data_IF_917682878442
#
_entry.id   IF_917682878442
#
_cell.length_a   1.000
_cell.length_b   1.000
_cell.length_c   1.000
_cell.angle_alpha   90.00
_cell.angle_beta   90.00
_cell.angle_gamma   90.00
#
_symmetry.space_group_name_H-M   'P 1'
#
loop_
_entity.id
_entity.type
_entity.pdbx_description
1 polymer ?
#
# COMPACT_ATOMS: atom_id res chain seq x y z
N UNK A 1 25.09 1.84 -7.40
CA UNK A 1 24.07 1.94 -6.76
C UNK A 1 23.99 0.78 -6.02
N UNK A 2 23.95 0.59 -4.50
CA UNK A 2 23.91 -0.25 -3.98
C UNK A 2 22.96 -1.17 -3.67
N UNK A 3 23.25 -2.63 -3.42
CA UNK A 3 21.94 -3.44 -3.80
C UNK A 3 20.83 -3.14 -2.40
N UNK A 4 21.35 -2.38 -1.26
CA UNK A 4 20.75 -2.01 0.05
C UNK A 4 19.79 -0.57 -0.59
N UNK A 5 20.30 -0.10 -1.06
CA UNK A 5 19.08 1.02 -1.82
C UNK A 5 17.74 0.84 -2.58
N UNK A 6 18.12 -0.56 -3.70
CA UNK A 6 16.97 -0.97 -4.19
C UNK A 6 16.08 -1.38 -3.43
N UNK A 7 16.35 -2.33 -2.02
CA UNK A 7 15.37 -2.73 -1.01
C UNK A 7 14.77 -1.52 -0.48
N UNK A 8 14.77 -0.42 -0.61
CA UNK A 8 14.03 0.47 -0.40
C UNK A 8 12.96 1.31 -1.07
N UNK A 9 13.80 1.37 -2.50
CA UNK A 9 12.93 1.58 -3.36
C UNK A 9 11.47 0.64 -3.64
N UNK A 10 11.90 -0.76 -3.63
CA UNK A 10 11.05 -1.66 -4.17
C UNK A 10 9.60 -1.54 -3.10
N UNK A 11 10.25 -1.56 -1.48
CA UNK A 11 9.48 -1.36 -0.64
C UNK A 11 8.37 0.16 -1.04
N UNK A 12 9.02 1.05 -1.02
CA UNK A 12 8.25 2.56 -1.31
C UNK A 12 7.09 2.15 -2.25
N UNK A 13 7.78 1.59 -3.69
CA UNK A 13 7.15 1.30 -4.80
C UNK A 13 5.91 0.62 -4.61
N UNK A 14 5.94 -0.27 -3.65
CA UNK A 14 4.66 -0.91 -2.80
C UNK A 14 3.42 -0.36 -2.79
N UNK A 15 3.70 0.82 -2.08
CA UNK A 15 2.58 1.84 -1.37
C UNK A 15 2.29 3.03 -2.42
N UNK A 16 2.99 3.08 -3.80
CA UNK A 16 2.04 4.03 -4.78
C UNK A 16 1.06 2.95 -5.37
N UNK A 17 0.30 1.91 -5.64
CA UNK A 17 -0.21 1.55 -5.93
C UNK A 17 -2.10 1.68 -4.92
N UNK A 18 -1.19 1.42 -3.87
CA UNK A 18 -2.49 1.74 -2.80
C UNK A 18 -2.92 3.42 -2.41
N UNK A 19 -2.05 4.43 -3.24
CA UNK A 19 -2.11 5.81 -2.84
C UNK A 19 -2.92 5.75 -4.46
N UNK A 20 -3.04 5.95 -5.66
CA UNK A 20 -3.69 5.68 -6.78
C UNK A 20 -4.82 5.00 -7.00
N UNK A 21 -5.09 4.36 -5.86
CA UNK A 21 -6.55 3.61 -5.62
C UNK A 21 -7.18 4.34 -4.61
N UNK A 22 -6.57 4.94 -3.99
CA UNK A 22 -7.22 5.87 -3.10
C UNK A 22 -7.54 7.11 -3.18
N UNK A 23 -6.28 7.71 -4.20
CA UNK A 23 -6.73 9.18 -5.14
C UNK A 23 -7.86 9.43 -6.18
N UNK A 24 -7.83 7.81 -6.55
CA UNK A 24 -8.83 7.90 -7.63
C UNK A 24 -10.74 7.72 -7.40
N UNK A 25 -10.66 7.10 -5.66
CA UNK A 25 -11.70 7.24 -5.35
C UNK A 25 -12.84 8.19 -3.81
N UNK A 26 -12.94 8.75 -5.01
CA UNK A 26 -13.94 10.36 -4.38
C UNK A 26 -15.65 9.69 -4.14
N UNK A 27 -16.24 9.99 -3.15
CA UNK A 27 -15.62 11.34 -1.73
C UNK A 27 -14.80 10.72 -0.90
N UNK A 28 -13.93 11.60 -0.65
CA UNK A 28 -12.70 11.40 0.43
C UNK A 28 -13.18 11.69 1.65
N UNK A 29 -13.87 10.34 2.43
CA UNK A 29 -14.11 10.52 4.22
C UNK A 29 -13.07 10.78 5.07
N UNK A 30 -13.24 10.67 5.53
CA UNK A 30 -12.11 11.05 6.99
C UNK A 30 -11.25 9.78 7.42
N UNK A 31 -11.26 8.63 6.57
CA UNK A 31 -10.55 7.85 7.06
C UNK A 31 -9.74 7.63 5.39
N UNK A 32 -10.75 8.30 4.55
CA UNK A 32 -9.42 8.53 3.48
C UNK A 32 -8.32 9.09 3.78
N UNK A 33 -8.83 10.52 4.19
CA UNK A 33 -8.08 11.49 3.92
C UNK A 33 -6.53 11.35 5.25
N UNK A 34 -7.16 10.84 6.08
CA UNK A 34 -5.88 10.28 6.87
C UNK A 34 -5.06 9.38 6.49
N UNK A 35 -5.81 7.89 5.63
CA UNK A 35 -4.69 7.50 5.18
C UNK A 35 -4.22 7.81 3.99
N UNK A 36 -4.48 8.36 3.18
CA UNK A 36 -3.58 9.02 2.14
C UNK A 36 -2.95 10.17 2.81
N UNK A 37 -2.69 10.64 3.78
CA UNK A 37 -1.98 11.20 4.54
C UNK A 37 -0.39 10.59 5.36
N UNK A 38 -1.01 9.40 5.48
CA UNK A 38 -0.03 8.27 5.93
C UNK A 38 0.92 7.22 4.97
N UNK A 39 -0.35 7.19 3.67
CA UNK A 39 0.31 6.76 2.65
C UNK A 39 1.78 7.54 1.91
N UNK A 40 1.22 8.92 1.86
CA UNK A 40 2.03 10.05 1.59
C UNK A 40 3.17 10.30 2.45
N UNK A 41 3.27 10.20 3.60
CA UNK A 41 4.14 10.21 4.54
C UNK A 41 5.07 8.92 4.61
N UNK A 42 4.95 7.61 4.22
CA UNK A 42 5.35 6.37 4.13
C UNK A 42 6.09 6.23 2.99
N UNK A 43 5.69 7.03 2.34
CA UNK A 43 6.38 7.28 0.41
C UNK A 43 7.88 7.93 0.68
N UNK A 44 7.35 9.21 1.35
CA UNK A 44 8.41 10.10 1.46
C UNK A 44 9.62 9.24 2.11
N UNK A 45 9.15 8.98 3.32
CA UNK A 45 9.94 7.99 4.59
C UNK A 45 10.98 6.95 3.31
N UNK A 46 10.65 6.52 2.66
CA UNK A 46 11.18 5.39 1.34
C UNK A 46 12.14 6.05 0.66
N UNK A 47 11.48 7.37 0.19
CA UNK A 47 12.26 7.97 -0.61
C UNK A 47 13.84 8.33 -0.09
N UNK A 48 13.37 9.19 1.27
CA UNK A 48 14.31 9.64 2.32
C UNK A 48 15.37 8.34 2.73
N UNK A 49 15.00 7.06 2.57
CA UNK A 49 15.61 5.91 3.01
C UNK A 49 16.61 5.71 2.05
N UNK A 50 16.04 5.70 0.80
CA UNK A 50 16.65 5.80 -0.70
C UNK A 50 18.17 6.58 -0.88
N UNK A 51 17.30 7.93 -0.91
CA UNK A 51 18.62 8.45 -0.89
C UNK A 51 19.77 8.50 0.27
N UNK A 52 19.70 8.48 1.61
CA UNK A 52 20.39 8.41 2.39
C UNK A 52 21.60 7.12 2.40
N UNK A 53 20.63 5.86 1.77
CA UNK A 53 21.82 4.95 0.95
C UNK A 53 22.58 4.91 0.11
N UNK A 54 22.33 5.52 -0.89
CA UNK A 54 22.53 5.79 -2.28
C UNK A 54 23.97 6.98 -2.24
N UNK A 55 24.50 6.47 -3.51
CA UNK A 55 26.09 7.37 -3.15
C UNK A 55 25.63 8.63 -3.85
N UNK A 56 24.65 9.52 -3.63
CA UNK A 56 24.42 10.71 -4.01
C UNK A 56 24.15 11.29 -2.94
N UNK A 57 24.56 12.60 -3.30
CA UNK A 57 24.56 13.90 -2.12
C UNK A 57 25.47 13.63 -0.73
N UNK A 58 26.14 13.17 -1.52
CA UNK A 58 27.29 12.26 0.19
C UNK A 58 27.73 13.42 1.16
N UNK A 59 27.66 14.66 0.45
CA UNK A 59 27.70 15.89 1.27
C UNK A 59 27.01 16.83 2.28
N UNK A 60 25.67 16.10 1.72
CA UNK A 60 24.30 16.39 2.31
C UNK A 60 23.52 15.48 2.90
N UNK A 61 24.66 14.03 3.39
CA UNK A 61 24.07 13.06 4.00
C UNK A 61 23.52 13.37 5.87
N UNK A 62 24.00 14.75 6.05
CA UNK A 62 23.60 14.88 7.78
C UNK A 62 22.34 15.56 7.43
N UNK A 63 21.91 16.38 6.95
CA UNK A 63 20.11 17.08 5.96
C UNK A 63 19.22 16.09 5.52
N UNK A 64 19.85 14.82 4.82
CA UNK A 64 18.88 13.96 4.81
C UNK A 64 18.69 13.05 5.53
N UNK A 65 19.36 12.49 6.34
CA UNK A 65 19.50 12.19 8.12
C UNK A 65 18.31 12.76 8.42
N UNK A 66 18.41 14.53 9.02
CA UNK A 66 17.86 15.21 9.47
C UNK A 66 16.47 14.85 9.17
N UNK A 67 15.69 15.30 7.90
CA UNK A 67 14.63 15.24 7.24
C UNK A 67 14.03 13.98 7.07
N UNK A 68 14.92 13.05 7.19
CA UNK A 68 14.35 11.40 6.80
C UNK A 68 13.77 11.49 8.69
N UNK A 69 14.23 11.99 9.79
CA UNK A 69 13.93 11.65 10.84
C UNK A 69 12.68 12.32 11.50
N UNK A 70 12.69 13.59 10.75
CA UNK A 70 11.33 14.31 10.82
C UNK A 70 9.83 13.57 9.75
N UNK A 71 10.70 13.42 8.94
CA UNK A 71 9.69 12.12 8.33
C UNK A 71 8.70 10.94 8.75
N UNK A 72 9.90 9.97 9.66
CA UNK A 72 9.61 9.27 10.35
C UNK A 72 8.74 9.82 11.45
N UNK A 73 8.78 10.66 12.16
CA UNK A 73 7.70 11.08 13.19
C UNK A 73 6.70 11.43 12.45
N UNK A 74 6.73 12.47 11.18
CA UNK A 74 5.29 12.13 10.74
C UNK A 74 4.73 10.84 10.34
N UNK A 75 5.26 9.89 10.00
CA UNK A 75 4.71 8.43 9.59
C UNK A 75 4.22 7.93 10.85
N UNK A 76 4.59 7.90 12.12
CA UNK A 76 4.16 7.55 13.35
C UNK A 76 2.84 8.17 13.31
N UNK A 77 2.60 9.72 13.16
CA UNK A 77 1.96 10.48 13.47
C UNK A 77 0.39 10.52 12.64
N UNK A 78 0.26 10.28 11.82
CA UNK A 78 -0.22 10.17 10.62
C UNK A 78 -0.83 8.57 10.33
N UNK A 79 -0.20 7.53 10.92
CA UNK A 79 -0.69 6.55 11.40
C UNK A 79 -1.40 6.16 12.77
N UNK A 80 -1.08 7.04 13.27
CA UNK A 80 -2.23 7.65 14.89
C UNK A 80 -3.23 7.77 14.46
N UNK A 81 -3.58 8.83 13.61
CA UNK A 81 -4.89 9.48 13.35
C UNK A 81 -5.70 8.57 12.11
N UNK A 82 -4.82 7.97 11.31
CA UNK A 82 -5.33 6.92 10.65
C UNK A 82 -6.36 5.74 11.31
N UNK A 83 -5.32 5.13 11.98
CA UNK A 83 -6.14 4.26 12.89
C UNK A 83 -6.66 4.54 14.26
N UNK A 84 -6.94 6.08 14.55
CA UNK A 84 -7.94 6.65 15.33
C UNK A 84 -9.15 6.83 15.00
N UNK A 85 -9.65 6.21 13.55
CA UNK A 85 -10.44 6.28 12.71
C UNK A 85 -11.10 5.13 12.58
N UNK A 86 -10.60 4.00 13.43
CA UNK A 86 -11.05 2.69 13.39
C UNK A 86 -12.31 2.82 15.17
N UNK A 87 -11.08 3.62 15.90
CA UNK A 87 -11.94 3.01 17.36
C UNK A 87 -12.59 4.16 17.72
N UNK A 88 -12.69 5.49 17.19
CA UNK A 88 -13.29 7.09 17.56
C UNK A 88 -14.06 7.41 16.87
N UNK A 89 -15.29 7.15 16.98
CA UNK A 89 -16.42 8.19 15.95
C UNK A 89 -16.62 9.50 15.91
N UNK A 90 -16.10 9.88 16.95
CA UNK A 90 -16.43 11.44 17.00
C UNK A 90 -15.40 12.26 16.05
N UNK A 91 -15.58 13.54 16.64
CA UNK A 91 -14.60 14.76 15.40
C UNK A 91 -13.45 14.62 16.60
N UNK A 92 -12.28 14.83 15.36
CA UNK A 92 -11.16 14.30 16.24
C UNK A 92 -10.94 15.71 17.65
N UNK A 93 -10.96 15.81 18.83
CA UNK A 93 -10.27 16.56 19.62
C UNK A 93 -9.12 16.84 18.81
N UNK A 94 -8.90 18.51 19.70
CA UNK A 94 -7.51 19.30 19.34
C UNK A 94 -6.19 18.42 18.52
N UNK A 95 -5.60 18.55 17.92
CA UNK A 95 -4.77 17.83 17.17
C UNK A 95 -3.30 17.93 17.90
N UNK A 96 -3.17 17.37 19.52
CA UNK A 96 -2.53 17.96 20.00
C UNK A 96 -1.11 16.52 20.01
N UNK A 97 -1.06 15.92 18.75
CA UNK A 97 0.03 14.84 18.68
C UNK A 97 0.84 15.89 17.21
N UNK A 98 0.10 16.17 16.29
CA UNK A 98 0.62 17.51 15.38
C UNK A 98 1.41 18.56 16.12
N UNK A 99 1.17 18.86 16.96
CA UNK A 99 1.77 20.02 17.69
C UNK A 99 2.74 19.21 18.52
N UNK A 100 3.07 18.31 18.93
CA UNK A 100 3.99 17.44 19.83
C UNK A 100 5.24 16.91 18.44
N UNK A 101 4.80 16.59 17.52
CA UNK A 101 4.99 16.23 16.13
C UNK A 101 6.19 17.81 15.62
N UNK A 102 5.28 18.57 15.78
CA UNK A 102 6.36 20.08 15.27
C UNK A 102 7.12 20.69 16.16
N UNK A 103 7.09 20.16 17.68
CA UNK A 103 8.06 20.86 18.53
C UNK A 103 9.34 19.59 18.30
N UNK A 104 8.93 18.14 18.21
CA UNK A 104 10.45 17.08 17.99
C UNK A 104 10.45 17.36 16.51
N UNK A 105 10.39 18.40 15.73
CA UNK A 105 10.86 18.71 14.04
C UNK A 105 12.02 19.09 14.81
N UNK A 106 11.42 20.57 15.69
CA UNK A 106 12.60 21.70 16.13
C UNK A 106 14.25 20.51 16.45
N UNK A 107 13.32 19.80 17.81
CA UNK A 107 14.41 18.98 18.44
C UNK A 107 15.39 18.29 17.44
N UNK A 108 14.54 17.67 16.57
CA UNK A 108 15.60 17.03 15.25
C UNK A 108 16.34 17.55 14.63
N UNK A 109 16.09 18.82 14.61
CA UNK A 109 17.14 19.88 13.71
C UNK A 109 18.17 20.08 14.23
N UNK A 110 18.03 20.52 15.32
CA UNK A 110 18.75 21.06 16.16
C UNK A 110 19.93 20.07 17.06
N UNK A 111 19.51 18.80 17.25
CA UNK A 111 20.20 18.28 17.69
C UNK A 111 20.68 16.57 17.35
N UNK A 112 19.55 15.87 15.97
CA UNK A 112 19.69 15.08 15.91
C UNK A 112 19.68 14.95 14.59
N UNK A 113 20.20 13.83 13.68
CA UNK A 113 22.11 13.36 14.40
C UNK A 113 22.98 14.28 15.15
N UNK A 114 23.91 13.84 15.59
CA UNK A 114 24.93 14.71 16.01
C UNK A 114 25.99 14.69 15.72
N UNK A 115 26.22 13.72 14.83
CA UNK A 115 27.10 13.37 13.68
C UNK A 115 27.07 11.96 12.99
N UNK A 116 27.59 12.09 11.43
CA UNK A 116 27.47 10.89 10.58
C UNK A 116 28.98 10.36 10.84
N UNK A 117 28.65 8.42 11.04
CA UNK A 117 30.05 7.71 10.91
C UNK A 117 30.78 7.89 9.25
N UNK A 118 31.77 8.21 9.13
CA UNK A 118 32.17 8.05 7.62
C UNK A 118 32.88 6.54 7.72
N UNK A 119 32.42 5.48 7.52
CA UNK A 119 33.00 4.33 7.64
C UNK A 119 32.72 4.10 5.99
N UNK A 120 32.56 2.28 5.56
CA UNK A 120 32.10 1.74 4.43
C UNK A 120 30.58 1.92 4.43
N UNK A 121 30.05 2.29 5.07
CA UNK A 121 28.53 2.35 5.41
C UNK A 121 28.10 3.67 6.85
N UNK A 122 27.96 4.83 5.71
CA UNK A 122 27.65 6.12 6.56
C UNK A 122 26.21 5.28 7.58
N UNK A 123 26.47 5.58 8.35
CA UNK A 123 25.97 5.27 9.85
C UNK A 123 25.50 6.70 10.67
N UNK A 124 24.21 7.09 11.02
CA UNK A 124 24.00 8.23 11.76
C UNK A 124 23.80 7.99 13.45
N UNK A 125 24.87 8.69 13.92
CA UNK A 125 25.20 8.36 15.68
C UNK A 125 23.94 9.88 15.71
N UNK A 126 23.08 9.03 16.73
CA UNK A 126 21.59 10.18 17.14
C UNK A 126 21.67 10.53 18.31
N UNK A 127 22.52 10.23 19.57
CA UNK A 127 22.73 11.07 20.71
C UNK A 127 21.36 10.36 21.57
N UNK A 128 21.68 11.18 22.18
CA UNK A 128 20.67 11.15 23.66
C UNK A 128 19.01 11.40 23.39
N UNK A 129 19.31 12.77 22.31
CA UNK A 129 17.76 13.30 22.15
C UNK A 129 17.02 12.62 21.51
N UNK A 130 17.15 11.54 20.86
CA UNK A 130 16.50 10.07 20.28
C UNK A 130 15.75 9.57 20.94
N UNK A 131 15.86 9.96 22.53
CA UNK A 131 14.91 9.33 23.21
C UNK A 131 13.48 9.70 23.47
N UNK A 132 13.64 11.05 23.09
CA UNK A 132 12.30 12.09 22.88
C UNK A 132 11.24 11.85 22.01
N UNK A 133 11.56 11.52 20.72
CA UNK A 133 10.93 11.06 19.58
C UNK A 133 10.44 9.65 20.05
N UNK A 134 11.72 8.94 20.38
CA UNK A 134 11.41 7.08 20.16
C UNK A 134 10.42 7.06 21.36
N UNK A 135 10.47 8.20 22.67
CA UNK A 135 9.12 7.84 23.57
C UNK A 135 7.76 8.18 23.32
N UNK A 136 7.76 9.13 22.60
CA UNK A 136 6.54 9.75 22.27
C UNK A 136 5.92 8.97 21.23
N UNK A 137 6.71 8.16 20.06
CA UNK A 137 6.45 7.39 19.14
C UNK A 137 5.50 5.53 20.08
N UNK A 138 6.52 5.43 21.11
CA UNK A 138 6.13 4.08 21.87
C UNK A 138 4.82 4.24 22.63
N UNK A 139 4.56 5.90 23.40
CA UNK A 139 3.17 5.87 24.25
C UNK A 139 2.05 6.44 23.02
N UNK A 140 2.50 7.16 21.43
CA UNK A 140 1.35 7.03 20.76
C UNK A 140 0.94 5.37 20.46
N UNK A 141 1.65 4.89 19.71
CA UNK A 141 1.38 3.61 19.11
C UNK A 141 0.89 2.56 19.97
N UNK A 142 1.31 2.70 21.49
CA UNK A 142 1.09 1.91 22.81
C UNK A 142 -0.41 1.90 22.67
N UNK A 143 -0.42 3.02 22.83
CA UNK A 143 -2.42 3.79 22.88
C UNK A 143 -3.23 3.34 21.74
N UNK A 144 -2.95 3.23 20.73
CA UNK A 144 -3.23 2.99 19.14
C UNK A 144 -3.71 1.27 19.48
N UNK A 145 -2.70 0.85 19.80
CA UNK A 145 -2.68 -0.72 20.20
C UNK A 145 -3.88 -1.12 21.20
N UNK A 146 -3.83 -0.59 22.20
CA UNK A 146 -4.71 -0.59 23.45
C UNK A 146 -5.76 -0.35 22.94
N UNK A 147 -6.35 0.68 21.92
CA UNK A 147 -7.58 1.33 21.35
C UNK A 147 -7.86 0.05 20.60
N UNK A 148 -7.38 -0.18 19.68
CA UNK A 148 -7.61 -1.97 18.47
C UNK A 148 -7.45 -2.77 19.34
N UNK A 149 -7.21 -3.48 20.04
CA UNK A 149 -6.90 -4.71 20.90
C UNK A 149 -8.71 -4.64 21.56
N UNK A 150 -8.54 -2.93 22.27
CA UNK A 150 -10.15 -3.17 22.87
C UNK A 150 -11.39 -3.02 22.03
N UNK A 151 -11.21 -2.65 21.09
CA UNK A 151 -12.07 -2.49 19.65
C UNK A 151 -12.50 -3.98 19.35
N UNK A 152 -11.46 -4.92 18.84
CA UNK A 152 -11.31 -6.17 18.56
C UNK A 152 -12.47 -7.29 19.09
N UNK A 153 -11.59 -6.74 20.67
CA UNK A 153 -12.51 -7.87 21.71
C UNK A 153 -13.96 -7.08 21.95
N UNK A 154 -14.51 -6.16 21.77
CA UNK A 154 -15.94 -5.75 21.27
C UNK A 154 -16.95 -6.08 20.24
N UNK A 155 -16.15 -6.17 18.99
CA UNK A 155 -16.54 -6.04 17.74
C UNK A 155 -17.21 -7.32 17.32
N UNK A 156 -18.72 -7.71 17.51
CA UNK A 156 -19.09 -8.82 16.86
C UNK A 156 -19.33 -9.06 14.97
N UNK A 157 -19.05 -7.94 14.24
CA UNK A 157 -18.97 -8.00 12.61
C UNK A 157 -17.44 -8.69 12.56
N UNK A 158 -17.82 -9.84 11.95
CA UNK A 158 -16.24 -10.52 11.50
C UNK A 158 -15.87 -10.27 10.41
N UNK A 159 -16.24 -9.10 9.68
CA UNK A 159 -15.20 -8.47 8.78
C UNK A 159 -14.45 -7.18 9.25
N UNK A 160 -15.00 -6.60 10.35
CA UNK A 160 -14.84 -5.30 11.04
C UNK A 160 -13.65 -6.19 11.97
N UNK A 161 -13.74 -7.09 12.54
CA UNK A 161 -12.90 -8.07 12.96
C UNK A 161 -11.60 -8.32 12.43
N UNK A 162 -11.67 -8.92 11.55
CA UNK A 162 -10.40 -9.04 11.13
C UNK A 162 -9.93 -8.48 10.27
N UNK A 163 -10.51 -7.09 9.84
CA UNK A 163 -9.58 -5.68 9.20
C UNK A 163 -9.19 -5.25 10.45
N UNK A 164 -9.55 -5.13 11.58
CA UNK A 164 -9.10 -4.49 12.68
C UNK A 164 -7.55 -5.52 13.67
N UNK A 165 -7.35 -6.96 13.03
CA UNK A 165 -6.49 -7.66 13.62
C UNK A 165 -5.54 -7.70 12.59
N UNK A 166 -5.61 -7.57 10.64
CA UNK A 166 -4.89 -7.08 10.13
C UNK A 166 -4.10 -5.60 10.49
N UNK A 167 -4.78 -4.99 10.53
CA UNK A 167 -4.38 -3.30 11.32
C UNK A 167 -3.17 -3.48 12.59
N UNK A 168 -3.94 -3.99 13.39
CA UNK A 168 -2.52 -4.34 14.33
C UNK A 168 -1.28 -5.60 13.89
N UNK A 169 -1.73 -6.28 13.34
CA UNK A 169 -0.39 -7.62 12.59
C UNK A 169 0.76 -6.13 12.00
N UNK A 170 -0.09 -5.24 10.94
CA UNK A 170 0.85 -4.46 10.42
C UNK A 170 1.42 -3.67 11.23
N UNK A 171 0.97 -2.81 12.36
CA UNK A 171 1.45 -2.06 12.95
C UNK A 171 2.34 -2.63 14.44
N UNK A 172 2.48 -3.83 14.37
CA UNK A 172 3.50 -4.82 15.22
C UNK A 172 4.97 -4.67 14.53
N UNK A 173 4.36 -5.36 12.84
CA UNK A 173 5.30 -5.21 11.89
C UNK A 173 6.50 -4.12 11.57
N UNK A 174 5.74 -3.11 11.80
CA UNK A 174 6.54 -1.74 11.42
C UNK A 174 6.64 -1.35 12.57
N UNK A 175 6.41 -1.83 14.23
CA UNK A 175 7.48 -1.80 15.45
C UNK A 175 8.20 -2.19 15.80
N UNK A 176 8.40 -3.42 15.42
CA UNK A 176 8.95 -4.72 15.50
C UNK A 176 10.75 -4.71 14.48
N UNK A 177 10.25 -3.94 12.83
CA UNK A 177 11.42 -3.48 12.20
C UNK A 177 11.77 -2.65 12.45
N UNK A 178 11.05 -1.11 12.57
CA UNK A 178 11.37 -0.24 13.11
C UNK A 178 12.46 -0.06 14.36
N UNK A 179 12.06 -0.79 15.36
CA UNK A 179 13.48 -0.81 15.96
C UNK A 179 14.69 -1.66 16.03
N UNK A 180 14.19 -2.95 15.43
CA UNK A 180 15.57 -3.45 14.85
C UNK A 180 16.37 -3.23 13.62
N UNK A 181 15.78 -2.10 13.36
CA UNK A 181 17.02 -0.38 12.73
C UNK A 181 18.30 -0.42 13.63
N UNK A 182 17.62 0.08 14.93
CA UNK A 182 18.66 0.26 15.69
C UNK A 182 19.79 -0.08 16.35
N UNK A 183 19.77 -1.37 16.01
CA UNK A 183 20.38 -2.82 16.52
C UNK A 183 21.64 -2.63 14.96
N UNK A 184 22.82 -3.10 15.62
CA UNK A 184 24.24 -2.90 14.71
C UNK A 184 23.85 -3.74 13.12
N UNK A 185 23.43 -4.66 13.26
CA UNK A 185 22.35 -5.66 11.67
C UNK A 185 21.51 -5.08 11.24
N UNK A 186 20.66 -3.86 12.27
CA UNK A 186 19.80 -2.78 11.14
C UNK A 186 20.11 -1.71 10.59
N UNK A 187 21.31 -1.55 11.08
CA UNK A 187 21.69 0.20 10.59
C UNK A 187 22.95 -0.80 9.39
N UNK A 188 23.74 -1.90 9.40
CA UNK A 188 24.02 -2.26 7.90
C UNK A 188 22.84 -2.79 6.85
N UNK A 189 21.50 -3.38 7.00
CA UNK A 189 20.72 -4.43 6.93
C UNK A 189 19.43 -3.25 6.47
N UNK A 190 18.81 -3.13 5.48
CA UNK A 190 17.50 -2.14 5.16
C UNK A 190 16.16 -2.65 5.61
N UNK A 191 16.38 -3.42 7.14
CA UNK A 191 14.97 -4.07 8.09
C UNK A 191 14.24 -3.30 7.85
N UNK A 192 13.64 -2.15 8.46
CA UNK A 192 12.61 -1.25 8.29
C UNK A 192 12.14 -0.96 7.02
N UNK A 193 13.03 -1.46 5.96
CA UNK A 193 12.28 -1.31 4.41
C UNK A 193 11.82 -2.51 4.56
N UNK A 194 12.13 -3.96 4.74
CA UNK A 194 11.78 -5.49 4.63
C UNK A 194 10.16 -5.05 5.48
N UNK A 195 10.57 -4.68 6.97
CA UNK A 195 9.08 -4.24 7.56
C UNK A 195 7.81 -3.85 7.24
N UNK A 196 8.39 -2.43 6.34
CA UNK A 196 7.49 -1.79 5.36
C UNK A 196 7.17 -2.42 4.58
N UNK A 197 7.67 -3.03 3.50
CA UNK A 197 7.16 -4.02 2.33
C UNK A 197 6.43 -5.22 2.66
N UNK A 198 6.30 -5.94 4.21
CA UNK A 198 5.30 -6.47 4.37
C UNK A 198 3.60 -5.91 4.77
N UNK A 199 3.69 -4.37 5.44
CA UNK A 199 3.27 -3.67 5.74
C UNK A 199 2.68 -3.30 4.66
N UNK A 200 2.83 -3.10 3.23
CA UNK A 200 2.27 -2.39 2.62
C UNK A 200 1.66 -3.81 1.98
N UNK A 201 1.89 -4.88 1.89
CA UNK A 201 1.00 -5.90 1.39
C UNK A 201 0.32 -6.43 2.33
N UNK A 202 0.28 -6.12 3.76
CA UNK A 202 -1.13 -6.47 4.46
C UNK A 202 -1.56 -5.51 4.43
N UNK A 203 -1.50 -4.29 4.27
CA UNK A 203 -2.42 -2.84 3.86
C UNK A 203 -3.17 -3.14 2.25
N UNK A 204 -2.25 -3.45 1.45
CA UNK A 204 -3.01 -3.98 0.09
C UNK A 204 -3.84 -5.18 0.46
N UNK A 205 -3.50 -6.12 1.03
CA UNK A 205 -4.60 -7.36 1.35
C UNK A 205 -5.70 -6.94 1.88
N UNK A 206 -5.94 -6.03 2.92
CA UNK A 206 -7.05 -5.38 4.08
C UNK A 206 -7.82 -4.69 3.00
N UNK A 207 -7.25 -3.68 2.07
CA UNK A 207 -7.95 -3.11 1.26
C UNK A 207 -8.52 -3.90 0.59
N UNK A 208 -8.48 -4.54 -0.32
CA UNK A 208 -8.50 -5.80 -1.87
C UNK A 208 -10.02 -6.75 -0.82
N UNK A 209 -9.87 -7.20 0.53
CA UNK A 209 -10.54 -8.46 1.16
C UNK A 209 -11.45 -7.78 1.95
N UNK A 210 -11.49 -7.06 2.79
CA UNK A 210 -12.36 -6.61 3.90
C UNK A 210 -12.77 -5.33 3.92
N UNK A 211 -12.86 -4.88 2.34
CA UNK A 211 -13.53 -3.69 2.31
C UNK A 211 -12.97 -2.20 3.05
N UNK A 212 -11.89 -2.05 3.12
CA UNK A 212 -11.73 -1.00 3.96
C UNK A 212 -12.04 0.32 3.38
N UNK A 213 -12.23 0.04 2.29
CA UNK A 213 -13.01 1.14 1.27
C UNK A 213 -14.02 0.68 0.24
N UNK A 214 -15.36 0.82 0.49
CA UNK A 214 -15.85 0.00 -0.61
C UNK A 214 -15.52 0.48 -2.04
N UNK A 215 -15.02 -0.18 -2.29
CA UNK A 215 -13.99 -0.19 -3.85
C UNK A 215 -13.62 -0.95 -4.71
N UNK A 216 -14.19 -2.26 -4.71
CA UNK A 216 -14.26 -3.32 -5.24
C UNK A 216 -14.04 -3.17 -7.05
N UNK A 217 -14.80 -2.15 -7.80
CA UNK A 217 -14.54 -1.89 -9.15
C UNK A 217 -13.16 -1.34 -9.42
N UNK A 218 -12.97 -0.82 -8.74
CA UNK A 218 -11.65 0.43 -8.82
C UNK A 218 -10.26 -0.17 -8.40
N UNK A 219 -10.07 -1.12 -7.50
CA UNK A 219 -9.30 -1.92 -6.89
C UNK A 219 -8.88 -2.84 -8.43
N UNK A 220 -10.22 -3.38 -8.64
CA UNK A 220 -9.90 -4.36 -9.96
C UNK A 220 -9.47 -3.72 -11.48
N UNK A 221 -9.36 -2.24 -11.48
CA UNK A 221 -8.89 -1.88 -12.22
C UNK A 221 -7.53 -1.11 -11.90
N UNK A 222 -7.31 -0.83 -10.30
CA UNK A 222 -5.54 -1.35 -10.36
C UNK A 222 -4.76 -2.24 -10.09
N UNK A 223 -5.58 -3.15 -9.29
CA UNK A 223 -4.80 -4.39 -9.63
C UNK A 223 -4.61 -4.85 -10.97
N UNK A 224 -5.56 -4.56 -12.16
CA UNK A 224 -4.85 -4.77 -13.64
C UNK A 224 -3.73 -4.24 -14.39
N UNK A 225 -3.77 -2.58 -13.50
CA UNK A 225 -2.59 -1.90 -14.07
C UNK A 225 -1.48 -1.81 -13.70
N UNK A 226 -1.17 -2.34 -12.31
CA UNK A 226 -0.24 -2.85 -11.70
C UNK A 226 0.65 -4.29 -12.26
N UNK A 227 -0.75 -5.01 -12.65
CA UNK A 227 0.25 -6.00 -12.99
C UNK A 227 0.39 -6.25 -14.47
N UNK A 228 -0.40 -5.30 -15.37
CA UNK A 228 0.16 -4.84 -16.32
C UNK A 228 1.34 -4.06 -16.47
N UNK A 229 1.53 -3.24 -15.72
CA UNK A 229 2.43 -2.71 -15.45
C UNK A 229 4.36 -3.29 -15.33
N UNK A 230 4.05 -4.18 -14.24
CA UNK A 230 4.63 -5.32 -13.82
C UNK A 230 5.21 -6.66 -15.12
N UNK A 231 4.32 -7.04 -15.31
CA UNK A 231 4.59 -7.58 -16.31
C UNK A 231 5.17 -6.95 -17.85
N UNK A 232 4.87 -5.91 -18.81
CA UNK A 232 5.32 -5.23 -18.81
C UNK A 232 7.05 -4.76 -18.58
N UNK A 233 7.29 -4.56 -17.50
CA UNK A 233 8.76 -4.36 -17.54
C UNK A 233 9.47 -5.59 -17.27
N UNK A 234 8.84 -7.17 -16.89
CA UNK A 234 9.36 -8.07 -16.93
C UNK A 234 9.69 -8.37 -18.69
N UNK A 235 8.68 -8.12 -19.28
CA UNK A 235 8.36 -8.53 -20.82
C UNK A 235 9.50 -7.62 -21.42
N UNK A 236 9.83 -6.11 -21.11
CA UNK A 236 10.70 -5.29 -21.69
C UNK A 236 12.26 -5.97 -21.40
N UNK A 237 12.58 -6.10 -20.13
CA UNK A 237 14.01 -6.95 -19.95
C UNK A 237 13.98 -8.22 -20.10
N UNK A 238 13.13 -8.57 -20.36
CA UNK A 238 13.46 -10.49 -21.05
C UNK A 238 13.69 -10.25 -22.03
N UNK A 239 12.85 -9.41 -23.41
CA UNK A 239 13.18 -8.67 -24.40
C UNK A 239 14.88 -8.28 -24.96
N UNK A 240 15.43 -7.12 -23.57
CA UNK A 240 16.47 -6.84 -23.92
C UNK A 240 17.54 -7.72 -22.80
N UNK A 241 17.40 -8.86 -22.54
CA UNK A 241 18.63 -10.20 -21.62
C UNK A 241 18.64 -10.93 -23.18
N UNK A 242 17.50 -11.17 -23.83
CA UNK A 242 17.67 -11.48 -25.25
C UNK A 242 18.55 -10.92 -26.12
N UNK A 243 18.36 -10.21 -26.43
CA UNK A 243 18.98 -9.05 -27.00
C UNK A 243 20.46 -9.18 -26.74
N UNK A 244 20.41 -8.74 -25.36
CA UNK A 244 21.91 -8.74 -25.19
C UNK A 244 22.73 -10.03 -25.51
N UNK A 245 22.00 -11.45 -24.84
CA UNK A 245 22.48 -12.92 -25.00
C UNK A 245 22.75 -13.16 -26.78
N UNK A 246 21.51 -13.11 -27.75
CA UNK A 246 21.63 -13.45 -29.27
C UNK A 246 22.47 -12.29 -29.94
N UNK A 247 22.17 -11.01 -30.13
CA UNK A 247 22.55 -9.55 -30.52
C UNK A 247 23.90 -9.22 -29.83
N UNK A 248 24.21 -9.64 -29.17
CA UNK A 248 25.61 -8.87 -28.38
C UNK A 248 25.45 -7.22 -28.12
N UNK A 249 23.69 -6.96 -28.17
CA UNK A 249 23.55 -5.76 -27.54
C UNK A 249 24.12 -4.89 -26.40
N UNK A 250 25.29 -4.29 -26.60
CA UNK A 250 25.88 -3.44 -25.66
C UNK A 250 25.07 -2.63 -24.30
N UNK A 251 24.99 -2.67 -23.45
CA UNK A 251 24.55 -1.77 -22.37
C UNK A 251 24.49 -0.56 -22.58
N UNK A 252 25.50 -0.46 -22.84
CA UNK A 252 25.73 0.91 -22.65
C UNK A 252 25.63 2.12 -23.98
N UNK A 253 25.50 1.63 -25.04
CA UNK A 253 25.32 1.87 -26.79
C UNK A 253 24.13 1.70 -26.83
N UNK A 254 22.96 2.08 -26.57
CA UNK A 254 20.90 1.82 -26.81
C UNK A 254 21.19 2.86 -27.59
N UNK A 255 20.90 2.55 -28.25
CA UNK A 255 20.19 3.70 -29.58
C UNK A 255 18.75 3.68 -28.96
N UNK A 256 18.47 5.31 -28.91
CA UNK A 256 17.15 5.86 -28.29
C UNK A 256 16.31 5.41 -29.01
N UNK A 257 16.57 4.95 -30.80
CA UNK A 257 15.47 4.50 -31.55
C UNK A 257 15.11 2.89 -31.50
N UNK A 258 16.15 2.44 -31.00
CA UNK A 258 16.04 0.86 -30.06
C UNK A 258 15.09 1.10 -29.08
N UNK A 259 15.45 1.07 -28.31
CA UNK A 259 14.48 1.93 -26.80
C UNK A 259 13.06 2.20 -26.83
N UNK A 260 13.09 3.09 -27.60
CA UNK A 260 11.86 3.40 -28.76
C UNK A 260 10.67 2.57 -29.20
N UNK A 261 11.04 1.52 -29.96
CA UNK A 261 10.96 0.16 -30.60
C UNK A 261 10.22 -0.60 -29.77
N UNK A 262 11.31 -0.99 -28.51
CA UNK A 262 11.17 -1.75 -27.44
C UNK A 262 9.91 -1.86 -26.63
N UNK A 263 10.07 0.01 -26.25
CA UNK A 263 8.99 0.18 -25.43
C UNK A 263 7.53 0.32 -26.30
N UNK A 264 7.47 0.46 -27.41
CA UNK A 264 6.12 0.07 -28.21
C UNK A 264 5.85 -0.88 -28.23
N UNK A 265 6.47 -2.21 -28.73
CA UNK A 265 6.25 -3.67 -28.88
C UNK A 265 5.93 -3.95 -27.14
N UNK A 266 6.37 -3.33 -26.28
CA UNK A 266 5.91 -4.31 -25.22
C UNK A 266 4.56 -3.21 -24.32
N UNK A 267 4.42 -1.85 -25.07
CA UNK A 267 2.66 -1.26 -24.98
C UNK A 267 2.03 -1.86 -25.67
N UNK A 268 2.42 -2.87 -26.94
CA UNK A 268 1.26 -3.43 -27.98
C UNK A 268 1.12 -4.60 -27.21
N UNK A 269 2.26 -5.54 -26.69
CA UNK A 269 1.80 -6.70 -25.99
C UNK A 269 1.04 -6.51 -24.98
N UNK A 270 1.08 -5.21 -23.92
CA UNK A 270 0.27 -5.56 -22.99
C UNK A 270 -1.35 -5.14 -23.44
N UNK A 271 -1.00 -4.42 -24.32
CA UNK A 271 -2.55 -3.47 -24.64
C UNK A 271 -3.30 -5.18 -25.06
N UNK A 272 -2.72 -5.35 -25.69
CA UNK A 272 -3.39 -7.38 -25.80
C UNK A 272 -3.78 -7.98 -25.02
N UNK A 273 -2.62 -8.12 -23.71
CA UNK A 273 -2.99 -8.86 -22.82
C UNK A 273 -4.25 -8.76 -21.83
N UNK A 274 -4.30 -7.05 -21.88
CA UNK A 274 -4.81 -6.21 -21.18
C UNK A 274 -6.27 -6.94 -20.41
N UNK A 275 -7.52 -7.52 -21.47
CA UNK A 275 -8.63 -8.50 -21.38
C UNK A 275 -8.15 -9.75 -20.43
N UNK A 276 -7.10 -10.47 -20.80
CA UNK A 276 -6.32 -11.83 -19.91
C UNK A 276 -6.36 -11.45 -18.67
N UNK A 277 -5.27 -10.25 -18.57
CA UNK A 277 -4.99 -9.99 -16.97
C UNK A 277 -6.24 -9.46 -16.13
N UNK A 278 -6.78 -8.68 -16.63
CA UNK A 278 -8.04 -8.08 -16.32
C UNK A 278 -8.95 -9.37 -15.43
N UNK A 279 -9.14 -10.32 -16.41
CA UNK A 279 -10.26 -11.70 -16.23
C UNK A 279 -9.68 -12.43 -15.48
N UNK A 280 -8.03 -12.94 -15.44
CA UNK A 280 -7.36 -13.51 -14.21
C UNK A 280 -7.48 -12.91 -12.78
N UNK A 281 -7.20 -11.61 -13.13
CA UNK A 281 -7.72 -11.06 -11.53
C UNK A 281 -8.83 -11.04 -10.87
N UNK A 282 -9.93 -10.77 -11.97
CA UNK A 282 -11.32 -10.84 -11.37
C UNK A 282 -11.46 -12.59 -10.59
N UNK A 283 -10.85 -13.18 -11.40
CA UNK A 283 -11.37 -15.16 -10.92
C UNK A 283 -10.69 -15.28 -9.88
N UNK A 284 -9.26 -14.73 -9.59
CA UNK A 284 -8.89 -14.93 -8.20
C UNK A 284 -9.10 -14.43 -7.08
N UNK A 285 -9.92 -13.00 -7.03
CA UNK A 285 -10.17 -12.11 -5.99
C UNK A 285 -11.72 -12.61 -6.10
N UNK A 286 -12.88 -12.99 -6.80
CA UNK A 286 -14.32 -12.81 -6.44
C UNK A 286 -14.69 -14.23 -7.34
N UNK A 287 -14.34 -15.29 -7.25
CA UNK A 287 -14.28 -16.38 -7.90
C UNK A 287 -15.92 -16.90 -8.25
N UNK A 288 -16.71 -16.45 -6.72
CA UNK A 288 -17.89 -16.76 -6.04
C UNK A 288 -19.25 -15.09 -6.91
N UNK A 289 -18.87 -14.26 -7.21
CA UNK A 289 -19.72 -13.20 -7.20
C UNK A 289 -19.55 -13.04 -8.58
N UNK A 290 -18.57 -13.02 -9.61
CA UNK A 290 -18.62 -13.59 -10.86
C UNK A 290 -19.28 -14.23 -11.65
N UNK A 291 -19.84 -15.35 -10.95
CA UNK A 291 -20.78 -16.59 -11.66
C UNK A 291 -22.12 -16.06 -11.17
N UNK A 292 -22.41 -15.79 -10.41
CA UNK A 292 -24.08 -15.17 -10.31
C UNK A 292 -24.19 -13.84 -11.40
N UNK A 293 -22.97 -13.09 -11.49
CA UNK A 293 -23.39 -11.98 -12.23
C UNK A 293 -23.51 -12.17 -13.95
N UNK A 294 -22.71 -13.29 -14.07
CA UNK A 294 -22.73 -13.65 -15.31
C UNK A 294 -23.85 -14.19 -15.99
N UNK A 295 -23.64 -15.25 -14.91
CA UNK A 295 -25.77 -16.22 -14.65
C UNK A 295 -26.91 -14.57 -14.53
N UNK A 296 -26.46 -13.64 -14.07
CA UNK A 296 -27.92 -12.52 -14.12
C UNK A 296 -27.99 -12.23 -15.84
N UNK A 297 -26.36 -11.95 -15.73
CA UNK A 297 -26.30 -11.27 -17.54
C UNK A 297 -26.93 -11.95 -18.79
N UNK A 298 -26.57 -13.40 -18.44
CA UNK A 298 -27.10 -14.05 -19.60
C UNK A 298 -28.20 -14.56 -19.10
N UNK A 299 -29.20 -14.61 -18.25
CA UNK A 299 -30.54 -14.33 -17.98
C UNK A 299 -30.92 -13.49 -18.15
N UNK A 300 -30.31 -12.64 -17.97
CA UNK A 300 -30.94 -10.99 -18.84
C UNK A 300 -30.76 -10.72 -20.46
N UNK A 301 -29.94 -11.39 -20.81
CA UNK A 301 -30.11 -11.10 -22.36
C UNK A 301 -30.78 -12.64 -23.00
N UNK A 302 -30.51 -13.52 -22.58
CA UNK A 302 -30.97 -14.80 -23.54
C UNK A 302 -32.39 -15.69 -22.97
N UNK A 303 -32.96 -14.95 -21.46
CA UNK A 303 -33.78 -16.00 -21.18
C UNK A 303 -34.89 -15.05 -20.58
N UNK A 304 -34.91 -13.89 -20.73
CA UNK A 304 -35.83 -12.63 -20.30
C UNK A 304 -37.09 -12.96 -21.54
N UNK A 305 -36.89 -13.43 -22.36
CA UNK A 305 -37.72 -13.45 -23.55
C UNK A 305 -38.77 -14.61 -23.74
N UNK A 306 -38.00 -15.82 -23.08
CA UNK A 306 -38.56 -17.41 -22.95
C UNK A 306 -39.42 -18.00 -21.93
N UNK A 307 -39.68 -16.69 -20.41
CA UNK A 307 -39.57 -16.86 -19.66
C UNK A 307 -41.75 -16.38 -19.72
N UNK A 308 -42.68 -17.16 -19.87
CA UNK A 308 -43.87 -17.13 -19.96
C UNK A 308 -44.44 -17.02 -18.85
N UNK A 309 -43.84 -17.52 -17.32
CA UNK A 309 -44.50 -17.50 -16.33
C UNK A 309 -44.35 -16.36 -15.11
N UNK A 310 -44.69 -15.66 -14.70
CA UNK A 310 -44.19 -14.34 -14.04
C UNK A 310 -43.46 -14.93 -12.44
N UNK A 311 -43.86 -15.87 -12.00
CA UNK A 311 -43.72 -16.40 -10.54
C UNK A 311 -41.93 -17.15 -10.72
N UNK A 312 -41.93 -18.04 -12.07
CA UNK A 312 -40.63 -18.56 -11.82
C UNK A 312 -39.55 -17.60 -12.85
N UNK A 313 -40.20 -16.52 -12.97
CA UNK A 313 -39.17 -15.17 -13.42
C UNK A 313 -38.64 -14.52 -12.75
N UNK A 314 -39.67 -14.56 -11.30
CA UNK A 314 -39.64 -13.47 -9.87
C UNK A 314 -38.33 -14.26 -9.34
N UNK A 315 -38.46 -15.81 -9.21
CA UNK A 315 -38.08 -16.80 -8.53
C UNK A 315 -36.33 -16.84 -8.84
N UNK A 316 -36.28 -16.79 -10.39
CA UNK A 316 -34.76 -17.07 -10.89
C UNK A 316 -34.43 -15.98 -11.11
N UNK A 317 -35.16 -14.62 -11.30
CA UNK A 317 -34.38 -13.14 -11.05
C UNK A 317 -34.01 -13.44 -9.71
N UNK A 318 -34.60 -13.41 -8.63
CA UNK A 318 -34.47 -13.02 -7.02
C UNK A 318 -33.41 -13.84 -6.51
N UNK A 319 -33.25 -15.34 -6.96
CA UNK A 319 -32.11 -16.17 -6.77
C UNK A 319 -30.50 -15.42 -7.26
N UNK A 320 -30.54 -14.96 -8.15
CA UNK A 320 -29.69 -15.00 -9.11
C UNK A 320 -29.29 -13.53 -8.75
N UNK A 321 -30.38 -11.88 -8.12
CA UNK A 321 -29.76 -11.21 -7.55
C UNK A 321 -29.66 -10.92 -6.37
N UNK A 322 -29.85 -12.14 -5.37
CA UNK A 322 -29.30 -12.52 -4.03
C UNK A 322 -27.95 -12.63 -4.47
N UNK A 323 -28.20 -13.99 -4.86
CA UNK A 323 -26.20 -13.86 -5.46
C UNK A 323 -25.14 -13.41 -5.79
N UNK A 324 -25.79 -12.64 -6.62
CA UNK A 324 -24.95 -11.21 -7.30
C UNK A 324 -24.27 -10.31 -5.80
N UNK A 325 -25.87 -10.07 -5.31
CA UNK A 325 -25.87 -8.90 -4.30
C UNK A 325 -24.85 -9.42 -2.72
N UNK A 326 -25.23 -10.97 -2.47
CA UNK A 326 -24.86 -11.60 -1.13
C UNK A 326 -26.04 -10.90 -0.02
N UNK A 327 -27.32 -11.04 -0.66
CA UNK A 327 -28.54 -10.14 0.35
C UNK A 327 -29.03 -11.67 1.33
N UNK A 328 -29.32 -11.53 2.30
CA UNK A 328 -29.76 -12.65 3.18
C UNK A 328 -31.17 -12.70 3.03
N UNK A 329 -32.36 -11.74 2.34
CA UNK A 329 -33.52 -11.92 2.32
C UNK A 329 -33.67 -10.93 1.24
N UNK A 330 -34.56 -11.65 0.43
CA UNK A 330 -35.28 -10.76 -0.29
C UNK A 330 -36.59 -11.32 -0.59
N UNK A 331 -37.61 -9.96 -1.01
CA UNK A 331 -39.05 -10.09 -0.68
C UNK A 331 -39.60 -9.04 -2.32
N UNK A 332 -39.89 -9.89 -3.53
CA UNK A 332 -40.44 -9.62 -5.01
C UNK A 332 -42.22 -9.50 -4.42
N UNK A 333 -42.25 -8.01 -4.44
CA UNK A 333 -43.69 -8.12 -4.99
C UNK A 333 -44.21 -8.24 -6.43
N UNK A 334 -45.15 -9.14 -6.03
CA UNK A 334 -45.51 -9.29 -7.78
C UNK A 334 -46.95 -8.66 -7.50
#
# INVERSE_FOLDING_TARGET
MNIYSLISIIATLAYVPLLLILVANRPWQRQKQTFAVFLIAILLWGIGGFLFRSDYLINEKLYIAKANLCIVIFVITSLHYYLRTYYEKRTPGFPLAYIFTALLFVVVLLFIPERITVGEIAAPVYGNWLYLPAAFGTYILGLDIYHLVKKIRFTSDPVVHNQLIYLLIGVSILIIFGISSFSSFGQEYPLVHVGNFLNALILTYTVLKHRLLDMRLIIQRGLALLAMIAIGVVIYLAIYLIGHFLFNVNLESINVLVGIGVALLVAFAIFQMRGFITSQIDKLFYKESFTYRKELNNFARNRIKGVLNLDEFGIELLTLFCGAIRCKQSYLLL
#
